data_IF_030317498011
#
_entry.id   IF_030317498011
#
_cell.length_a   1.000
_cell.length_b   1.000
_cell.length_c   1.000
_cell.angle_alpha   90.00
_cell.angle_beta   90.00
_cell.angle_gamma   90.00
#
_symmetry.space_group_name_H-M   'P 1'
#
loop_
_entity.id
_entity.type
_entity.pdbx_description
1 polymer ?
#
# COMPACT_ATOMS: atom_id res chain seq x y z
N UNK A 1 -0.49 -17.60 -51.11
CA UNK A 1 -1.36 -16.70 -50.28
C UNK A 1 -0.94 -16.40 -48.76
N UNK A 2 -0.42 -15.18 -48.95
CA UNK A 2 -1.34 -14.44 -47.46
C UNK A 2 -0.36 -14.71 -46.06
N UNK A 3 0.56 -14.32 -45.65
CA UNK A 3 1.24 -12.70 -45.50
C UNK A 3 0.70 -12.50 -43.89
N UNK A 4 0.94 -12.39 -42.97
CA UNK A 4 1.36 -10.96 -41.94
C UNK A 4 2.46 -11.18 -41.04
N UNK A 5 3.20 -10.22 -41.92
CA UNK A 5 4.89 -9.73 -41.19
C UNK A 5 3.97 -8.44 -39.75
N UNK A 6 4.12 -9.25 -38.66
CA UNK A 6 4.22 -7.92 -37.56
C UNK A 6 5.35 -7.28 -37.64
N UNK A 7 5.48 -5.87 -37.63
CA UNK A 7 6.64 -4.78 -37.66
C UNK A 7 6.81 -4.61 -36.45
N UNK A 8 7.89 -4.64 -35.56
CA UNK A 8 8.51 -4.03 -34.29
C UNK A 8 10.43 -4.17 -34.64
N UNK A 9 10.53 -2.78 -34.48
CA UNK A 9 12.07 -2.96 -34.81
C UNK A 9 12.96 -2.89 -33.84
N UNK A 10 13.03 -4.17 -32.70
CA UNK A 10 13.85 -4.60 -32.13
C UNK A 10 14.40 -5.80 -32.23
N UNK A 11 15.44 -5.93 -32.99
CA UNK A 11 16.31 -7.22 -33.04
C UNK A 11 16.36 -7.44 -31.91
N UNK A 12 16.94 -8.75 -31.55
CA UNK A 12 18.32 -9.75 -31.11
C UNK A 12 18.48 -9.06 -29.72
N UNK A 13 19.02 -9.99 -28.83
CA UNK A 13 19.67 -9.96 -27.41
C UNK A 13 20.13 -8.58 -26.67
N UNK A 14 18.90 -8.90 -25.92
CA UNK A 14 19.14 -8.28 -24.42
C UNK A 14 18.74 -8.82 -23.24
N UNK A 15 19.60 -9.35 -22.25
CA UNK A 15 19.74 -10.60 -21.23
C UNK A 15 18.34 -9.85 -20.30
N UNK A 16 17.93 -11.35 -19.72
CA UNK A 16 16.79 -11.04 -18.80
C UNK A 16 17.73 -10.88 -17.64
N UNK A 17 17.71 -9.32 -17.00
CA UNK A 17 17.79 -8.94 -15.78
C UNK A 17 16.62 -9.13 -15.08
N UNK A 18 16.98 -10.24 -14.70
CA UNK A 18 16.36 -11.04 -13.24
C UNK A 18 16.28 -9.74 -12.37
N UNK A 19 15.60 -9.21 -11.49
CA UNK A 19 15.38 -7.92 -10.01
C UNK A 19 16.40 -9.06 -9.10
N UNK A 20 17.39 -8.63 -8.92
CA UNK A 20 18.25 -9.70 -8.06
C UNK A 20 17.72 -9.41 -6.27
N UNK A 21 16.70 -10.01 -5.78
CA UNK A 21 16.39 -9.82 -4.71
C UNK A 21 17.20 -9.55 -3.85
N UNK A 22 16.64 -8.30 -3.09
CA UNK A 22 17.67 -7.67 -2.63
C UNK A 22 17.75 -8.38 -0.91
N UNK A 23 19.05 -9.04 -0.59
CA UNK A 23 19.22 -9.56 0.72
C UNK A 23 17.98 -8.92 2.07
N UNK A 24 17.59 -10.19 1.84
CA UNK A 24 16.69 -9.75 3.42
C UNK A 24 17.25 -9.33 4.34
N UNK A 25 16.95 -8.52 5.55
CA UNK A 25 17.43 -8.28 6.94
C UNK A 25 17.91 -9.36 7.43
N UNK A 26 18.73 -9.13 8.56
CA UNK A 26 19.13 -10.41 9.95
C UNK A 26 18.12 -10.97 10.17
N UNK A 27 16.82 -11.97 10.54
CA UNK A 27 15.86 -12.24 11.43
C UNK A 27 15.95 -11.36 12.31
N UNK A 28 16.92 -11.45 13.35
CA UNK A 28 17.29 -10.77 14.84
C UNK A 28 16.74 -9.26 15.22
N UNK A 29 17.66 -8.90 13.58
CA UNK A 29 17.11 -7.44 13.85
C UNK A 29 16.00 -7.12 12.79
N UNK A 30 15.00 -7.74 12.46
CA UNK A 30 13.88 -7.87 11.80
C UNK A 30 12.93 -7.68 12.79
N UNK A 31 13.16 -8.71 14.27
CA UNK A 31 12.82 -8.95 15.17
C UNK A 31 12.62 -7.97 15.79
N UNK A 32 13.46 -7.48 16.42
CA UNK A 32 13.87 -6.72 16.98
C UNK A 32 13.40 -5.02 17.34
N UNK A 33 13.19 -4.72 15.48
CA UNK A 33 12.22 -3.77 14.84
C UNK A 33 10.92 -3.95 15.10
N UNK A 34 10.53 -4.71 14.93
CA UNK A 34 8.88 -5.25 14.80
C UNK A 34 9.09 -4.96 16.21
N UNK A 35 9.28 -5.18 17.25
CA UNK A 35 8.85 -5.67 18.81
C UNK A 35 9.13 -3.71 19.28
N UNK A 36 10.00 -2.98 18.54
CA UNK A 36 10.19 -1.47 18.62
C UNK A 36 8.83 -0.94 18.02
N UNK A 37 8.27 -0.95 16.95
CA UNK A 37 7.62 -0.69 16.10
C UNK A 37 6.10 -1.09 16.44
N UNK A 38 5.83 -1.85 16.46
CA UNK A 38 4.38 -2.51 17.16
C UNK A 38 3.61 -1.38 18.45
N UNK A 39 4.03 -1.41 19.46
CA UNK A 39 3.73 -0.50 20.42
C UNK A 39 3.61 0.86 19.60
N UNK A 40 4.54 1.44 18.93
CA UNK A 40 4.52 2.15 18.83
C UNK A 40 3.30 2.79 18.07
N UNK A 41 3.30 2.09 16.73
CA UNK A 41 2.22 2.05 15.50
C UNK A 41 0.86 1.48 16.30
N UNK A 42 1.02 0.67 17.61
CA UNK A 42 -0.66 0.61 17.29
C UNK A 42 -1.10 2.16 18.44
N UNK A 43 -0.21 2.68 19.06
CA UNK A 43 -0.57 3.88 19.85
C UNK A 43 -1.08 4.77 18.62
N UNK A 44 -0.21 4.83 17.96
CA UNK A 44 -0.44 5.84 16.63
C UNK A 44 -2.19 5.87 16.00
N UNK A 45 -2.70 4.70 16.17
CA UNK A 45 -3.97 3.89 15.37
C UNK A 45 -5.03 3.71 16.44
N UNK A 46 -4.60 4.39 17.99
CA UNK A 46 -5.69 4.39 18.80
C UNK A 46 -6.89 5.06 18.99
N UNK A 47 -7.95 4.88 18.83
CA UNK A 47 -9.12 5.79 18.95
C UNK A 47 -9.59 5.61 17.52
N UNK A 48 -9.08 4.44 16.55
CA UNK A 48 -9.40 4.17 14.87
C UNK A 48 -10.07 3.16 14.85
N UNK A 49 -10.87 2.74 13.97
CA UNK A 49 -11.13 1.73 13.23
C UNK A 49 -9.90 0.99 12.40
N UNK A 50 -8.55 1.04 12.69
CA UNK A 50 -7.68 0.80 11.43
C UNK A 50 -7.02 -0.51 13.22
N UNK A 51 -6.86 -1.45 11.82
CA UNK A 51 -5.82 -2.96 12.43
C UNK A 51 -4.83 -3.25 12.15
N UNK A 52 -3.78 -3.52 13.23
CA UNK A 52 -2.35 -3.93 12.87
C UNK A 52 -2.41 -5.36 13.37
N UNK A 53 -1.56 -5.81 12.61
CA UNK A 53 -1.30 -7.11 12.10
C UNK A 53 0.08 -7.41 12.07
N UNK A 54 0.86 -8.09 12.99
CA UNK A 54 2.38 -8.38 13.18
C UNK A 54 2.25 -9.77 12.04
N UNK A 55 3.49 -9.31 11.61
CA UNK A 55 3.63 -10.71 9.80
C UNK A 55 4.98 -10.94 10.53
N UNK A 56 5.60 -11.86 9.66
CA UNK A 56 7.04 -12.56 9.68
C UNK A 56 8.12 -11.45 10.00
N UNK A 57 7.87 -10.27 9.21
CA UNK A 57 9.01 -9.65 8.89
C UNK A 57 8.26 -8.64 8.29
N UNK A 58 7.23 -8.13 8.58
CA UNK A 58 6.64 -6.68 8.53
C UNK A 58 5.17 -6.70 9.54
N UNK A 59 5.13 -4.82 9.69
CA UNK A 59 3.83 -4.68 10.38
C UNK A 59 2.74 -4.27 9.30
N UNK A 60 1.49 -4.58 9.57
CA UNK A 60 0.83 -4.31 8.01
C UNK A 60 -0.18 -3.77 8.91
N UNK A 61 -0.96 -2.67 8.26
CA UNK A 61 -1.62 -1.82 9.10
C UNK A 61 -3.02 -1.91 7.78
N UNK A 62 -4.32 -1.81 8.42
CA UNK A 62 -5.53 -2.37 7.61
C UNK A 62 -6.44 -0.91 7.86
N UNK A 63 -6.99 0.02 7.34
CA UNK A 63 -7.73 1.19 7.47
C UNK A 63 -8.63 0.52 6.81
N UNK A 64 -9.93 0.37 6.80
CA UNK A 64 -11.26 0.02 6.72
C UNK A 64 -11.72 0.96 5.46
N UNK A 65 -12.31 0.83 4.23
CA UNK A 65 -13.19 2.00 3.28
C UNK A 65 -13.99 2.56 4.00
N UNK A 66 -14.96 1.97 4.35
CA UNK A 66 -15.90 2.86 4.95
C UNK A 66 -15.91 3.46 5.74
N UNK A 67 -15.45 3.30 6.93
CA UNK A 67 -15.12 4.69 7.64
C UNK A 67 -13.73 5.40 7.85
N UNK A 68 -13.17 5.30 6.22
CA UNK A 68 -12.12 5.91 6.12
C UNK A 68 -12.07 6.75 4.80
N UNK A 69 -12.91 6.23 3.67
CA UNK A 69 -13.15 7.65 2.67
C UNK A 69 -15.03 7.94 2.88
N UNK A 70 -14.76 9.20 1.84
CA UNK A 70 -16.60 9.43 1.60
C UNK A 70 -17.28 8.58 0.83
N UNK A 71 -18.17 7.73 0.94
CA UNK A 71 -19.01 7.06 -0.07
C UNK A 71 -19.52 7.48 -0.96
N UNK A 72 -19.84 9.50 -1.54
CA UNK A 72 -20.04 9.97 -2.43
C UNK A 72 -18.48 10.37 -3.45
N UNK A 73 -17.51 10.68 -2.55
CA UNK A 73 -16.52 10.64 -3.23
C UNK A 73 -15.16 10.04 -2.68
N UNK A 74 -15.22 8.76 -3.05
CA UNK A 74 -14.85 7.33 -3.10
C UNK A 74 -13.17 7.38 -2.63
N UNK A 75 -11.89 8.69 -3.06
CA UNK A 75 -10.94 8.82 -2.91
C UNK A 75 -10.98 10.09 -1.89
N UNK A 76 -11.63 11.15 -1.41
CA UNK A 76 -11.66 11.72 -0.59
C UNK A 76 -11.30 11.04 1.09
N UNK A 77 -10.68 11.13 1.44
CA UNK A 77 -10.07 10.60 3.06
C UNK A 77 -11.22 11.57 3.59
N UNK A 78 -11.97 10.71 4.51
CA UNK A 78 -12.77 11.58 5.75
C UNK A 78 -11.72 12.00 7.08
N UNK A 79 -12.44 13.44 7.81
CA UNK A 79 -11.36 13.68 8.30
C UNK A 79 -11.04 13.32 9.83
N UNK A 80 -11.71 12.45 10.40
CA UNK A 80 -11.47 11.60 11.67
C UNK A 80 -10.19 10.27 11.34
N UNK A 81 -10.09 10.30 10.03
CA UNK A 81 -9.10 9.19 9.05
C UNK A 81 -7.72 9.66 9.14
N UNK A 82 -7.79 11.24 9.10
CA UNK A 82 -6.37 12.04 8.95
C UNK A 82 -5.45 11.99 10.04
N UNK A 83 -5.97 11.89 11.34
CA UNK A 83 -5.19 11.97 12.80
C UNK A 83 -4.06 10.90 12.39
N UNK A 84 -5.02 9.74 12.63
CA UNK A 84 -4.43 8.04 12.70
C UNK A 84 -2.98 7.82 11.58
N UNK A 85 -3.79 8.66 10.27
CA UNK A 85 -2.32 8.39 9.22
C UNK A 85 -1.34 9.35 9.80
N UNK A 86 -1.74 10.88 9.67
CA UNK A 86 -0.80 11.55 10.20
C UNK A 86 0.16 11.10 11.48
N UNK A 87 -0.68 10.57 12.33
CA UNK A 87 0.41 9.83 13.56
C UNK A 87 1.13 8.50 12.87
N UNK A 88 0.85 7.75 12.53
CA UNK A 88 1.66 6.79 11.90
C UNK A 88 2.44 7.29 10.66
N UNK A 89 2.76 8.59 9.96
CA UNK A 89 3.66 9.11 9.31
C UNK A 89 4.82 9.65 9.70
N UNK A 90 4.26 10.19 11.87
CA UNK A 90 5.37 10.28 12.53
C UNK A 90 6.10 9.24 12.61
N UNK A 91 5.37 8.09 13.48
CA UNK A 91 5.72 7.20 13.78
C UNK A 91 7.19 6.80 12.75
N UNK A 92 7.25 6.68 11.25
CA UNK A 92 8.74 6.39 10.67
C UNK A 92 9.06 7.52 9.85
N UNK A 93 8.61 8.56 10.24
CA UNK A 93 9.44 9.98 9.08
C UNK A 93 10.97 9.91 10.13
N UNK A 94 11.27 9.81 11.31
CA UNK A 94 12.72 9.87 11.61
C UNK A 94 13.28 8.41 11.49
N UNK A 95 13.52 7.44 10.77
CA UNK A 95 13.67 6.34 10.69
C UNK A 95 14.26 5.72 9.49
N UNK A 96 15.25 6.71 9.23
CA UNK A 96 15.88 6.53 7.61
C UNK A 96 15.55 4.92 6.67
N UNK A 97 15.43 4.14 8.08
CA UNK A 97 15.86 2.32 7.39
C UNK A 97 14.07 1.91 7.21
N UNK A 98 13.43 2.59 7.84
CA UNK A 98 12.01 2.40 7.85
C UNK A 98 11.81 2.55 6.34
N UNK A 99 10.78 1.43 5.32
CA UNK A 99 9.53 2.36 4.32
C UNK A 99 8.64 1.56 4.47
N UNK A 100 7.45 2.54 3.48
CA UNK A 100 6.39 2.53 3.47
C UNK A 100 5.59 1.94 2.35
N UNK A 101 4.82 1.06 2.14
CA UNK A 101 4.23 0.46 1.34
C UNK A 101 2.58 0.66 1.26
N UNK A 102 2.04 1.55 0.64
CA UNK A 102 0.67 1.46 0.55
C UNK A 102 -0.36 0.66 -0.48
N UNK A 103 -1.45 0.36 -0.21
CA UNK A 103 -2.00 -0.91 -0.66
C UNK A 103 -3.23 -0.45 -1.24
N UNK A 104 -4.02 0.27 -2.18
CA UNK A 104 -5.37 0.70 -2.35
C UNK A 104 -5.58 -0.90 -2.67
N UNK A 105 -7.29 -1.24 -2.47
CA UNK A 105 -8.34 -2.10 -2.68
C UNK A 105 -9.39 -1.82 -2.89
N UNK A 106 -10.17 -2.27 -3.73
CA UNK A 106 -11.38 -2.07 -3.94
C UNK A 106 -12.59 -3.26 -4.46
N UNK A 107 -13.57 -2.99 -3.89
CA UNK A 107 -14.61 -4.17 -4.40
C UNK A 107 -14.59 -5.10 -5.40
N UNK A 108 -15.21 -6.54 -5.15
CA UNK A 108 -15.48 -7.39 -7.07
C UNK A 108 -16.67 -6.95 -7.25
N UNK A 109 -17.28 -5.92 -6.68
CA UNK A 109 -18.32 -5.83 -7.19
C UNK A 109 -18.24 -4.54 -8.45
N UNK A 110 -17.63 -4.33 -9.87
CA UNK A 110 -17.90 -3.53 -11.15
C UNK A 110 -16.72 -4.07 -11.73
N UNK A 111 -16.72 -2.93 -12.40
CA UNK A 111 -15.53 -2.35 -13.60
C UNK A 111 -14.23 -2.73 -13.30
N UNK A 112 -13.50 -4.09 -13.71
CA UNK A 112 -12.18 -4.19 -13.52
C UNK A 112 -11.45 -2.78 -13.64
N UNK A 113 -11.79 -1.80 -14.46
CA UNK A 113 -10.42 -1.10 -14.81
C UNK A 113 -11.34 0.22 -13.63
N UNK A 114 -12.32 0.69 -13.27
CA UNK A 114 -13.32 1.43 -12.00
C UNK A 114 -12.33 0.74 -10.56
N UNK A 115 -12.47 -0.18 -10.48
CA UNK A 115 -11.70 -0.89 -9.37
C UNK A 115 -10.26 -0.28 -9.55
N UNK A 116 -9.33 -0.75 -10.29
CA UNK A 116 -7.97 -0.53 -10.72
C UNK A 116 -7.94 0.99 -10.48
N UNK A 117 -8.61 1.87 -10.52
CA UNK A 117 -8.62 3.57 -11.30
C UNK A 117 -8.85 4.01 -9.47
N UNK A 118 -9.84 3.26 -9.11
CA UNK A 118 -10.48 3.87 -7.54
C UNK A 118 -9.32 3.26 -6.03
N UNK A 119 -9.03 2.41 -6.62
CA UNK A 119 -7.84 1.82 -5.75
C UNK A 119 -6.77 2.23 -5.87
N UNK A 120 -6.03 3.01 -6.60
CA UNK A 120 -4.80 3.70 -7.14
C UNK A 120 -5.31 4.96 -6.39
N UNK A 121 -6.09 5.74 -6.61
CA UNK A 121 -6.82 7.20 -6.23
C UNK A 121 -6.85 7.50 -4.43
N UNK A 122 -7.33 6.47 -3.86
CA UNK A 122 -7.40 5.19 -2.47
C UNK A 122 -5.62 5.58 -1.73
N UNK A 123 -4.96 4.57 -2.72
CA UNK A 123 -3.52 5.04 -2.43
C UNK A 123 -2.55 5.79 -2.46
N UNK A 124 -3.23 7.03 -3.44
CA UNK A 124 -2.59 8.37 -3.68
C UNK A 124 -2.86 9.29 -2.31
N UNK A 125 -3.69 8.73 -2.07
CA UNK A 125 -4.78 10.10 -0.99
C UNK A 125 -3.82 9.87 0.47
N UNK A 126 -3.49 8.44 0.61
CA UNK A 126 -3.09 8.24 1.96
C UNK A 126 -1.43 8.59 1.79
N UNK A 127 -0.86 8.32 0.89
CA UNK A 127 0.36 8.57 0.35
C UNK A 127 1.01 10.09 0.09
N UNK A 128 0.02 11.02 -0.23
CA UNK A 128 -0.26 12.22 -0.01
C UNK A 128 0.30 12.99 1.91
N UNK A 129 -0.36 12.09 2.44
CA UNK A 129 -0.28 12.38 4.19
C UNK A 129 0.78 11.79 4.71
N UNK A 130 1.58 10.80 4.25
CA UNK A 130 2.97 10.55 4.61
C UNK A 130 4.01 11.53 3.76
N UNK A 131 3.84 12.16 2.55
CA UNK A 131 4.89 13.03 1.86
C UNK A 131 4.65 14.34 2.61
N UNK A 132 3.72 14.67 2.98
CA UNK A 132 2.97 16.32 3.53
C UNK A 132 4.03 15.81 4.90
N UNK A 133 4.11 14.43 5.67
CA UNK A 133 4.58 14.40 7.13
C UNK A 133 6.11 14.27 7.01
N UNK A 134 6.75 14.81 5.99
CA UNK A 134 8.47 14.47 5.86
C UNK A 134 8.74 13.00 4.78
N UNK A 135 8.21 11.94 4.92
CA UNK A 135 8.68 10.79 4.27
C UNK A 135 9.32 11.09 2.70
N UNK A 136 10.45 11.07 2.41
CA UNK A 136 11.06 10.59 1.67
C UNK A 136 10.63 9.82 0.11
N UNK A 137 10.21 10.30 -1.11
CA UNK A 137 9.97 9.54 -2.33
C UNK A 137 10.64 7.64 -2.38
N UNK A 138 11.66 7.88 -2.57
CA UNK A 138 12.44 6.70 -2.20
C UNK A 138 12.42 5.63 -1.04
N UNK A 139 11.46 5.72 0.08
CA UNK A 139 11.01 5.22 1.26
C UNK A 139 9.41 5.14 1.13
N UNK A 140 8.78 5.58 -0.16
CA UNK A 140 6.99 5.86 -0.29
C UNK A 140 7.20 4.54 -1.38
N UNK A 141 6.34 3.74 -1.15
CA UNK A 141 5.53 3.38 -2.59
C UNK A 141 4.28 3.00 -2.20
N UNK A 142 3.08 3.11 -3.27
CA UNK A 142 2.03 3.15 -3.73
C UNK A 142 1.22 2.77 -4.60
N UNK A 143 0.36 1.27 -4.59
CA UNK A 143 -0.06 1.06 -5.56
C UNK A 143 -1.38 0.64 -5.46
N UNK A 144 -2.71 0.44 -6.68
CA UNK A 144 -3.45 0.26 -6.83
C UNK A 144 -3.95 -1.42 -7.22
N UNK A 145 -4.55 -1.91 -6.49
CA UNK A 145 -4.39 -3.44 -6.59
C UNK A 145 -5.95 -3.76 -7.10
N UNK A 146 -6.71 -3.16 -7.15
CA UNK A 146 -8.20 -3.31 -8.12
C UNK A 146 -8.52 -4.18 -6.93
N UNK A 147 -9.42 -5.46 -7.79
CA UNK A 147 -10.16 -6.23 -6.69
C UNK A 147 -9.33 -7.46 -6.49
N UNK A 148 -8.25 -7.42 -6.80
CA UNK A 148 -7.78 -8.78 -6.38
C UNK A 148 -6.43 -8.62 -4.95
N UNK A 149 -6.33 -9.59 -4.35
CA UNK A 149 -6.58 -10.49 -2.78
C UNK A 149 -7.06 -9.86 -2.38
N UNK A 150 -8.47 -9.93 -2.39
CA UNK A 150 -9.83 -9.58 -1.46
C UNK A 150 -9.19 -10.36 -0.07
N UNK A 151 -9.61 -9.39 1.03
CA UNK A 151 -9.15 -9.79 2.07
C UNK A 151 -10.64 -10.62 2.90
N UNK A 152 -11.62 -10.58 2.43
CA UNK A 152 -12.68 -11.03 2.57
C UNK A 152 -13.19 -11.68 1.12
N UNK A 153 -13.94 -12.63 1.40
CA UNK A 153 -14.98 -13.14 0.20
C UNK A 153 -16.22 -12.13 0.04
N UNK A 154 -16.18 -11.31 -1.13
CA UNK A 154 -17.39 -10.17 -0.91
C UNK A 154 -18.42 -10.88 -1.43
N UNK A 155 -19.10 -11.92 -0.26
CA UNK A 155 -19.86 -12.14 -0.37
C UNK A 155 -21.21 -11.29 0.65
N UNK A 156 -21.91 -10.48 0.09
CA UNK A 156 -23.11 -9.73 0.46
C UNK A 156 -23.89 -10.21 0.34
N UNK A 157 -24.81 -11.03 0.76
CA UNK A 157 -25.83 -11.65 0.38
C UNK A 157 -27.36 -10.26 -0.37
#
# INVERSE_FOLDING_TARGET
ETDTKWWWPFGAEGKKDEPKALPMPDPKVTQAWLDEYEPRLRAAIKDSPFQLERREDLLAITAPVDSSFNPDRPAMLLPNTLGPITRLAKVVEGDQKTAVLILGHADTSGPTEGNQKISQERAQSVAAIFRLSGLERNRLSQRGMGAVMPRAANDSL
#
